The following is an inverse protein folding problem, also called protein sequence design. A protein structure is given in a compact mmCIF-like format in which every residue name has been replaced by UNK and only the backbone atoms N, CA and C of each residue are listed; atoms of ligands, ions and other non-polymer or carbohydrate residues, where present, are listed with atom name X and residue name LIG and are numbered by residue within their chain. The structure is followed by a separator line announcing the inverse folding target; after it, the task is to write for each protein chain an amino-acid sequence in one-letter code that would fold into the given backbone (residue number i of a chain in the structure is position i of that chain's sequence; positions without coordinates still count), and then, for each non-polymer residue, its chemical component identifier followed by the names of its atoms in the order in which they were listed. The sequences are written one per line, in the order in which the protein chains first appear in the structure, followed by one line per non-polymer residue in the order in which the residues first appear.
data_IF_272655717635
#
_entry.id   IF_272655717635
#
_cell.length_a   1.000
_cell.length_b   1.000
_cell.length_c   1.000
_cell.angle_alpha   90.00
_cell.angle_beta   90.00
_cell.angle_gamma   90.00
#
_symmetry.space_group_name_H-M   'P 1'
#
loop_
_entity.id
_entity.type
_entity.pdbx_description
1 polymer ?
#
# COMPACT_ATOMS: atom_id res chain seq x y z
N UNK A 1 0.20 5.60 -17.87
CA UNK A 1 -0.92 6.71 -18.09
C UNK A 1 -0.12 7.77 -19.23
N UNK A 2 -1.68 8.37 -19.60
CA UNK A 2 -0.82 9.94 -20.56
C UNK A 2 -1.95 11.33 -19.97
N UNK A 3 -1.71 12.51 -20.76
CA UNK A 3 -3.05 12.68 -20.48
C UNK A 3 -3.92 12.53 -21.30
N UNK A 4 -5.36 12.80 -20.59
CA UNK A 4 -6.93 12.75 -21.39
C UNK A 4 -7.22 12.90 -22.97
N UNK A 5 -6.58 14.15 -22.84
CA UNK A 5 -6.25 15.04 -24.28
C UNK A 5 -5.33 14.51 -25.26
N UNK A 6 -4.39 13.79 -24.98
CA UNK A 6 -3.45 13.31 -25.68
C UNK A 6 -3.52 12.21 -26.84
N UNK A 7 -3.20 12.58 -28.10
CA UNK A 7 -3.21 11.54 -29.05
C UNK A 7 -2.71 9.97 -29.02
N UNK A 8 -1.96 10.20 -28.11
CA UNK A 8 -1.56 8.63 -27.91
C UNK A 8 -2.52 7.59 -27.39
N UNK A 9 -2.90 6.87 -27.97
CA UNK A 9 -3.98 5.51 -27.98
C UNK A 9 -3.20 4.20 -27.21
N UNK A 10 -2.08 3.81 -27.11
CA UNK A 10 -1.60 2.96 -27.35
C UNK A 10 0.01 2.85 -27.04
N UNK A 11 0.50 1.68 -25.96
CA UNK A 11 1.59 2.12 -25.12
C UNK A 11 2.84 1.96 -26.28
N UNK A 12 2.88 1.01 -27.57
CA UNK A 12 3.82 1.10 -28.90
C UNK A 12 4.19 2.52 -29.04
N UNK A 13 3.28 3.50 -28.83
CA UNK A 13 3.73 5.19 -29.12
C UNK A 13 4.29 5.64 -28.28
N UNK A 14 4.61 4.91 -26.98
CA UNK A 14 5.35 5.78 -25.57
C UNK A 14 6.93 5.18 -25.71
N UNK A 15 7.98 6.36 -26.03
CA UNK A 15 9.26 5.70 -25.53
C UNK A 15 9.94 5.87 -23.91
N UNK A 16 9.42 7.15 -23.87
CA UNK A 16 9.97 7.59 -22.18
C UNK A 16 8.60 7.62 -21.17
N UNK A 17 8.41 7.26 -20.26
CA UNK A 17 8.04 7.37 -19.38
C UNK A 17 8.22 8.38 -17.64
N UNK A 18 8.01 8.93 -17.12
CA UNK A 18 8.27 9.19 -15.81
C UNK A 18 7.88 8.37 -14.36
N UNK A 19 8.78 7.98 -13.76
CA UNK A 19 8.60 7.05 -12.90
C UNK A 19 9.17 7.43 -11.45
N UNK A 20 8.82 7.32 -10.30
CA UNK A 20 9.45 7.36 -9.21
C UNK A 20 10.26 6.28 -8.58
N UNK A 21 11.30 6.07 -9.32
CA UNK A 21 12.35 4.63 -9.15
C UNK A 21 12.78 4.49 -7.91
N UNK A 22 13.66 5.52 -7.26
CA UNK A 22 14.06 5.47 -6.18
C UNK A 22 13.31 4.82 -5.17
N UNK A 23 11.82 5.10 -4.96
CA UNK A 23 10.35 4.69 -4.24
C UNK A 23 10.03 3.24 -4.18
N UNK A 24 9.82 3.16 -5.71
CA UNK A 24 8.54 1.99 -6.19
C UNK A 24 9.61 1.14 -8.01
N UNK A 25 10.81 1.01 -7.16
CA UNK A 25 11.69 0.16 -8.51
C UNK A 25 11.16 -0.88 -8.88
N UNK A 26 11.27 -2.05 -8.02
CA UNK A 26 10.42 -2.81 -8.36
C UNK A 26 9.40 -3.35 -9.11
N UNK A 27 8.16 -2.58 -8.50
CA UNK A 27 6.45 -2.74 -9.54
C UNK A 27 7.22 -1.68 -10.78
N UNK A 28 8.01 -0.79 -11.13
CA UNK A 28 8.16 -0.30 -12.28
C UNK A 28 9.17 -1.19 -13.13
N UNK A 29 10.35 -1.40 -12.71
CA UNK A 29 10.78 -3.15 -13.34
C UNK A 29 10.06 -4.07 -13.88
N UNK A 30 8.43 -4.58 -13.15
CA UNK A 30 8.14 -5.63 -13.29
C UNK A 30 6.75 -5.24 -14.38
N UNK A 31 6.71 -3.63 -14.27
CA UNK A 31 6.16 -3.67 -15.63
C UNK A 31 6.56 -3.45 -16.76
N UNK A 32 7.95 -3.13 -16.97
CA UNK A 32 8.75 -2.47 -18.29
C UNK A 32 9.09 -4.02 -18.43
N UNK A 33 9.33 -4.92 -17.86
CA UNK A 33 9.78 -6.40 -18.16
C UNK A 33 8.83 -6.95 -18.68
N UNK A 34 7.53 -6.63 -17.94
CA UNK A 34 6.26 -7.15 -18.96
C UNK A 34 6.08 -6.55 -19.78
N UNK A 35 6.47 -5.33 -20.15
CA UNK A 35 6.19 -5.00 -21.58
C UNK A 35 7.38 -5.35 -22.59
N UNK A 36 7.99 -5.18 -21.94
CA UNK A 36 9.76 -5.87 -22.87
C UNK A 36 8.85 -7.23 -23.47
N UNK A 37 8.31 -8.13 -22.84
CA UNK A 37 8.34 -9.31 -22.91
C UNK A 37 6.63 -9.29 -24.03
N UNK A 38 5.37 -8.89 -23.61
CA UNK A 38 4.45 -9.13 -23.91
C UNK A 38 3.98 -8.51 -25.21
N UNK A 39 4.48 -7.27 -25.05
CA UNK A 39 4.06 -5.83 -26.28
C UNK A 39 5.49 -5.73 -26.83
N UNK A 40 7.03 -6.28 -26.81
CA UNK A 40 7.96 -5.65 -27.78
C UNK A 40 8.60 -4.40 -27.29
N UNK A 41 7.78 -3.87 -26.40
CA UNK A 41 8.02 -2.16 -25.76
C UNK A 41 8.87 -1.98 -24.64
N UNK A 42 9.81 -1.27 -25.28
CA UNK A 42 10.83 -0.92 -24.32
C UNK A 42 10.69 0.29 -23.92
N UNK A 43 10.84 0.66 -22.52
CA UNK A 43 10.33 2.30 -21.98
C UNK A 43 11.34 2.46 -21.71
N UNK A 44 12.36 3.92 -21.79
CA UNK A 44 12.80 4.65 -20.82
C UNK A 44 12.29 4.98 -20.04
N UNK A 45 12.93 5.00 -18.65
CA UNK A 45 12.55 5.66 -17.45
C UNK A 45 13.18 6.71 -17.08
N UNK A 46 12.50 7.64 -17.14
CA UNK A 46 12.98 9.04 -16.36
C UNK A 46 12.56 9.21 -14.88
N UNK A 47 13.38 9.69 -13.77
CA UNK A 47 13.24 9.73 -12.80
C UNK A 47 12.79 10.48 -11.78
N UNK A 48 11.39 10.48 -11.16
CA UNK A 48 10.91 11.48 -10.74
C UNK A 48 11.18 11.22 -9.20
N UNK A 49 10.49 12.58 -8.01
CA UNK A 49 10.74 11.94 -6.81
C UNK A 49 9.81 11.59 -6.04
N UNK A 50 8.59 11.29 -6.96
CA UNK A 50 7.60 10.87 -6.39
C UNK A 50 6.23 10.82 -7.72
N UNK A 51 5.44 10.09 -7.12
CA UNK A 51 3.96 9.69 -7.99
C UNK A 51 3.33 11.11 -8.61
N UNK A 52 2.88 11.97 -7.47
CA UNK A 52 2.47 13.45 -7.32
C UNK A 52 3.66 14.02 -8.01
N UNK A 53 4.74 14.24 -8.14
CA UNK A 53 5.87 15.13 -8.97
C UNK A 53 5.55 14.80 -10.30
N UNK A 54 5.76 13.43 -10.07
CA UNK A 54 5.48 12.89 -12.38
C UNK A 54 4.16 13.59 -12.82
N UNK A 55 2.90 13.26 -11.98
CA UNK A 55 1.69 13.79 -12.23
C UNK A 55 2.25 15.32 -12.37
N UNK A 56 2.37 15.95 -11.95
CA UNK A 56 2.69 17.48 -12.09
C UNK A 56 2.97 17.82 -13.28
N UNK A 57 4.33 17.09 -13.53
CA UNK A 57 4.75 17.20 -14.95
C UNK A 57 4.29 16.62 -15.60
N UNK A 58 3.34 15.83 -15.88
CA UNK A 58 2.25 14.84 -17.01
C UNK A 58 1.32 16.33 -17.22
N UNK A 59 0.86 16.78 -16.33
CA UNK A 59 -0.27 17.68 -15.96
C UNK A 59 0.15 19.53 -16.68
N UNK A 60 1.78 19.66 -16.35
CA UNK A 60 2.36 20.86 -16.74
C UNK A 60 2.94 20.54 -18.36
N UNK A 61 2.56 19.49 -18.78
CA UNK A 61 3.18 18.97 -20.19
C UNK A 61 4.72 18.90 -20.34
N UNK A 62 5.66 18.66 -19.64
CA UNK A 62 7.33 18.36 -19.41
C UNK A 62 7.28 17.35 -19.86
N UNK A 63 5.99 15.83 -19.86
CA UNK A 63 5.90 14.82 -19.59
C UNK A 63 4.78 14.72 -20.66
N UNK A 64 5.47 13.67 -21.71
CA UNK A 64 3.91 12.68 -22.07
C UNK A 64 3.24 11.87 -21.90
N UNK A 65 4.19 11.33 -20.92
CA UNK A 65 3.67 9.65 -20.12
C UNK A 65 4.36 9.10 -18.75
N UNK A 66 3.67 8.95 -17.88
CA UNK A 66 3.90 8.29 -16.31
C UNK A 66 3.23 7.24 -16.13
N UNK A 67 4.60 6.04 -15.74
CA UNK A 67 3.78 5.27 -14.77
C UNK A 67 3.24 5.81 -13.85
N UNK A 68 1.80 5.40 -13.33
CA UNK A 68 1.17 5.20 -12.31
C UNK A 68 0.54 4.00 -11.60
N UNK A 69 1.23 3.71 -10.18
CA UNK A 69 0.86 2.98 -9.33
C UNK A 69 -0.27 3.05 -8.75
N UNK A 70 -1.37 2.31 -8.74
CA UNK A 70 -2.83 2.35 -8.72
C UNK A 70 -2.78 2.72 -6.78
N UNK A 71 -2.41 1.97 -6.13
CA UNK A 71 -1.87 2.44 -4.43
C UNK A 71 -1.72 4.11 -4.09
N UNK A 72 -1.10 4.72 -5.36
CA UNK A 72 -0.42 5.81 -4.96
C UNK A 72 -1.59 7.40 -5.61
N UNK A 73 -2.94 6.57 -5.97
CA UNK A 73 -3.45 7.12 -6.90
C UNK A 73 -4.21 8.65 -5.71
N UNK A 74 -4.57 8.03 -4.68
CA UNK A 74 -5.25 8.84 -3.42
C UNK A 74 -4.13 10.07 -3.20
N UNK A 75 -3.10 9.86 -3.40
CA UNK A 75 -1.71 11.07 -2.86
C UNK A 75 -2.22 11.84 -4.37
N UNK A 76 -2.48 11.78 -5.17
CA UNK A 76 -2.49 12.80 -6.72
C UNK A 76 -3.81 13.39 -6.17
N UNK A 77 -5.13 12.32 -6.10
CA UNK A 77 -6.41 12.71 -5.64
C UNK A 77 -6.86 14.06 -4.47
N UNK A 78 -6.20 13.76 -3.54
CA UNK A 78 -5.90 14.75 -2.52
C UNK A 78 -5.39 16.34 -2.97
N UNK A 79 -4.88 15.96 -3.26
CA UNK A 79 -4.31 17.69 -4.30
C UNK A 79 -4.78 17.95 -5.10
N UNK A 80 -5.28 17.00 -6.54
CA UNK A 80 -5.90 16.90 -7.62
C UNK A 80 -7.14 16.16 -7.64
N UNK A 81 -8.22 16.58 -7.06
CA UNK A 81 -9.53 15.80 -6.60
C UNK A 81 -9.99 15.58 -8.00
N UNK A 82 -9.71 15.93 -9.28
CA UNK A 82 -10.23 16.09 -11.19
C UNK A 82 -9.41 15.39 -11.72
N UNK A 83 -8.12 14.66 -11.20
CA UNK A 83 -6.90 13.80 -11.72
C UNK A 83 -7.63 12.88 -12.48
N UNK A 84 -8.52 12.24 -11.95
CA UNK A 84 -8.84 10.41 -12.65
C UNK A 84 -9.62 11.32 -14.11
N UNK A 85 -10.07 12.49 -14.20
CA UNK A 85 -10.68 13.03 -15.40
C UNK A 85 -9.65 13.41 -16.68
N UNK A 86 -8.35 14.16 -16.20
CA UNK A 86 -7.43 14.63 -17.06
C UNK A 86 -6.18 13.62 -17.41
N UNK A 87 -6.50 12.08 -17.07
CA UNK A 87 -5.33 11.23 -17.88
C UNK A 87 -6.10 10.14 -18.06
N UNK A 88 -5.47 9.36 -19.00
CA UNK A 88 -5.98 8.10 -19.74
C UNK A 88 -5.23 6.87 -19.49
N UNK A 89 -5.74 6.04 -19.12
CA UNK A 89 -4.83 4.21 -18.61
C UNK A 89 -5.00 3.96 -20.59
N UNK A 90 -3.77 3.69 -20.68
CA UNK A 90 -3.56 2.83 -21.96
C UNK A 90 -2.65 2.12 -21.64
N UNK A 91 -2.09 1.62 -20.51
CA UNK A 91 -1.71 -0.04 -20.41
C UNK A 91 -1.67 -0.41 -18.98
N UNK A 92 -2.60 -1.29 -18.76
CA UNK A 92 -2.39 -1.75 -17.40
C UNK A 92 -1.65 -3.04 -16.76
N UNK A 93 -0.97 -3.10 -16.17
CA UNK A 93 -0.67 -4.49 -15.36
C UNK A 93 -0.49 -4.77 -14.25
N UNK A 94 -1.46 -5.82 -13.66
CA UNK A 94 -1.48 -6.00 -12.23
C UNK A 94 -0.20 -6.96 -11.55
N UNK A 95 0.07 -6.78 -11.02
CA UNK A 95 1.47 -7.29 -9.72
C UNK A 95 0.20 -7.80 -8.62
N UNK A 96 0.36 -9.52 -8.81
CA UNK A 96 -0.07 -9.82 -8.13
C UNK A 96 0.94 -10.80 -7.18
N UNK A 97 0.76 -10.17 -5.61
CA UNK A 97 1.78 -11.25 -4.68
C UNK A 97 1.12 -11.52 -4.60
N UNK A 98 1.16 -13.28 -4.04
CA UNK A 98 0.73 -14.55 -3.31
C UNK A 98 1.54 -13.68 -2.10
N UNK A 99 0.41 -13.54 -1.17
CA UNK A 99 1.51 -13.34 0.37
C UNK A 99 1.17 -14.68 1.12
N UNK A 100 2.48 -15.09 0.79
CA UNK A 100 2.41 -16.37 1.48
C UNK A 100 2.67 -15.98 3.01
N UNK A 101 1.54 -16.93 3.67
CA UNK A 101 1.01 -15.88 4.86
C UNK A 101 2.71 -16.41 6.05
N UNK A 102 3.00 -15.38 6.15
CA UNK A 102 4.03 -16.11 7.05
C UNK A 102 3.87 -16.53 8.73
N UNK A 103 4.35 -17.67 8.20
CA UNK A 103 3.65 -18.39 9.20
C UNK A 103 4.57 -18.48 11.07
N UNK A 104 4.05 -17.77 11.62
CA UNK A 104 4.29 -17.17 13.02
C UNK A 104 4.45 -18.32 13.21
N UNK A 105 5.98 -18.56 13.90
CA UNK A 105 6.13 -19.87 14.66
C UNK A 105 5.31 -20.14 15.71
N UNK A 106 4.56 -20.85 16.18
CA UNK A 106 3.75 -21.06 17.25
C UNK A 106 4.28 -20.74 18.81
N UNK A 107 4.91 -19.99 19.10
CA UNK A 107 5.13 -19.38 20.19
C UNK A 107 4.18 -20.24 21.37
N UNK A 108 5.23 -21.17 22.43
CA UNK A 108 4.55 -21.46 23.53
C UNK A 108 4.54 -20.35 24.71
N UNK A 109 5.03 -19.10 23.93
CA UNK A 109 5.14 -17.74 25.22
C UNK A 109 4.14 -17.56 25.72
N UNK A 110 4.05 -16.88 27.19
CA UNK A 110 2.96 -16.69 28.22
C UNK A 110 2.51 -15.33 27.83
N UNK A 111 3.51 -14.85 26.69
CA UNK A 111 3.00 -13.62 26.26
C UNK A 111 3.30 -13.64 24.92
N UNK A 112 2.08 -13.11 24.47
CA UNK A 112 2.30 -12.72 22.81
C UNK A 112 1.83 -10.99 22.50
N UNK A 113 2.36 -11.21 21.13
CA UNK A 113 1.19 -9.79 20.21
C UNK A 113 0.90 -9.97 18.95
N UNK A 114 -0.68 -9.47 19.05
CA UNK A 114 -1.51 -9.33 18.24
C UNK A 114 -1.59 -8.08 17.62
N UNK A 115 -1.32 -7.91 16.27
CA UNK A 115 -1.46 -6.39 15.26
C UNK A 115 -2.90 -6.65 15.17
N UNK A 116 -3.68 -5.77 14.83
CA UNK A 116 -5.19 -5.62 14.62
C UNK A 116 -5.14 -4.17 13.81
N UNK A 117 -4.81 -4.75 12.27
CA UNK A 117 -5.08 -3.65 11.47
C UNK A 117 -6.07 -3.43 10.58
N UNK A 118 -6.88 -1.94 10.61
CA UNK A 118 -7.99 -1.82 10.21
C UNK A 118 -8.00 -0.71 8.56
N UNK A 119 -8.82 -1.82 8.00
CA UNK A 119 -8.55 -0.69 6.67
C UNK A 119 -9.92 -0.14 5.79
N UNK A 120 -9.86 0.74 5.62
CA UNK A 120 -11.04 1.63 4.93
C UNK A 120 -11.61 1.05 3.21
N UNK A 121 -11.70 -0.13 3.43
CA UNK A 121 -12.20 -0.39 2.36
C UNK A 121 -13.39 -2.07 2.82
N UNK A 122 -14.25 -2.03 1.30
CA UNK A 122 -15.38 -2.81 1.09
C UNK A 122 -14.90 -4.45 0.59
N UNK A 123 -15.20 -5.28 0.82
CA UNK A 123 -14.61 -6.26 -0.01
C UNK A 123 -13.41 -7.41 -0.03
N UNK A 124 -12.46 -7.89 -0.73
CA UNK A 124 -11.45 -8.87 -0.23
C UNK A 124 -10.80 -8.05 0.70
N UNK A 125 -10.17 -8.44 1.68
CA UNK A 125 -8.77 -7.75 2.69
C UNK A 125 -7.88 -8.03 2.12
N UNK A 126 -7.55 -9.25 1.48
CA UNK A 126 -6.06 -8.66 0.78
C UNK A 126 -5.93 -7.02 -0.36
N UNK A 127 -7.25 -6.72 -0.07
CA UNK A 127 -6.92 -5.48 -1.10
C UNK A 127 -5.81 -4.55 -0.59
N UNK A 128 -4.78 -4.57 -0.90
CA UNK A 128 -3.38 -3.00 -0.66
C UNK A 128 -4.76 -1.95 -0.58
N UNK A 129 -4.44 -1.37 0.96
CA UNK A 129 -4.95 0.08 1.24
C UNK A 129 -4.59 0.39 2.55
N UNK A 130 -4.35 1.73 2.77
CA UNK A 130 -4.01 2.52 4.20
C UNK A 130 -5.07 1.26 5.42
N UNK A 131 -3.50 1.25 6.19
CA UNK A 131 -3.85 1.00 7.46
C UNK A 131 -4.66 2.06 8.61
N UNK A 132 -5.76 2.15 9.08
CA UNK A 132 -6.56 3.26 9.39
C UNK A 132 -6.37 2.67 10.63
N UNK A 133 -6.63 1.45 11.32
CA UNK A 133 -6.61 1.63 12.77
C UNK A 133 -5.32 0.51 12.46
N UNK A 134 -4.48 1.22 13.77
CA UNK A 134 -3.38 0.38 14.25
C UNK A 134 -2.99 -0.06 15.91
N UNK A 135 -3.78 -1.31 15.77
CA UNK A 135 -3.87 -1.01 17.31
C UNK A 135 -3.29 -3.09 17.59
N UNK A 136 -1.85 -2.48 18.44
CA UNK A 136 -1.03 -3.93 19.20
C UNK A 136 -1.81 -4.40 20.43
N UNK A 137 -2.38 -5.74 20.64
CA UNK A 137 -2.54 -6.30 21.73
C UNK A 137 -2.12 -7.16 21.94
N UNK A 138 -1.35 -7.14 23.43
CA UNK A 138 -0.48 -7.89 24.01
C UNK A 138 -1.46 -8.54 25.42
N UNK A 139 -1.07 -9.53 24.96
CA UNK A 139 -1.69 -10.71 25.75
C UNK A 139 -1.02 -11.58 26.63
N UNK A 140 -1.20 -11.27 27.99
CA UNK A 140 -0.67 -12.35 28.82
C UNK A 140 -1.34 -13.25 29.78
N UNK A 141 -1.03 -14.61 29.13
CA UNK A 141 -1.90 -15.77 29.88
C UNK A 141 -1.50 -16.30 31.16
N UNK A 142 -0.40 -15.47 31.62
CA UNK A 142 0.00 -15.66 32.68
C UNK A 142 -1.20 -15.44 33.96
N UNK A 143 -0.64 -13.81 33.37
CA UNK A 143 -1.51 -12.87 34.60
C UNK A 143 -3.39 -12.97 34.23
N UNK A 144 -3.49 -13.42 32.93
CA UNK A 144 -4.46 -13.05 32.36
C UNK A 144 -4.74 -11.87 32.15
N UNK A 145 -4.11 -11.04 31.93
CA UNK A 145 -4.15 -10.03 31.05
C UNK A 145 -3.94 -9.12 29.90
N UNK A 146 -4.81 -8.39 29.08
CA UNK A 146 -4.59 -7.64 28.15
C UNK A 146 -4.28 -6.34 28.10
N UNK A 147 -3.49 -6.12 27.22
CA UNK A 147 -3.25 -4.61 26.67
C UNK A 147 -3.44 -4.58 25.34
N UNK A 148 -4.55 -3.28 25.34
CA UNK A 148 -4.12 -2.55 23.92
C UNK A 148 -3.48 -1.25 24.01
N UNK A 149 -2.76 -0.80 22.94
CA UNK A 149 -1.79 -0.28 22.70
C UNK A 149 -2.11 0.56 20.98
N UNK A 150 -2.71 1.76 21.12
CA UNK A 150 -3.33 2.22 19.42
C UNK A 150 -2.17 3.08 18.95
N UNK A 151 -1.70 3.03 17.84
CA UNK A 151 -0.71 3.84 17.04
C UNK A 151 -1.53 4.78 16.62
N UNK A 152 -1.95 6.36 16.36
CA UNK A 152 -2.43 7.32 15.39
C UNK A 152 -1.75 6.86 14.16
N UNK A 153 -2.81 6.91 13.08
CA UNK A 153 -2.59 6.68 11.91
C UNK A 153 -1.74 7.55 11.27
N UNK A 154 -1.70 8.67 11.59
CA UNK A 154 -0.78 9.86 11.20
C UNK A 154 0.54 10.27 11.92
N UNK A 155 1.01 9.17 12.63
CA UNK A 155 1.91 8.88 13.25
C UNK A 155 3.51 9.05 12.42
N UNK A 156 4.58 10.15 12.48
CA UNK A 156 5.06 10.49 11.49
C UNK A 156 6.85 9.12 11.70
N UNK A 157 6.19 7.97 11.18
CA UNK A 157 7.54 6.63 11.50
C UNK A 157 8.39 6.70 10.29
N UNK A 158 9.16 5.78 10.53
CA UNK A 158 9.85 5.62 9.05
C UNK A 158 9.33 3.87 8.83
N UNK A 159 8.72 3.82 7.70
CA UNK A 159 8.28 2.93 6.98
C UNK A 159 9.26 1.47 6.48
N UNK A 160 8.99 0.59 7.41
CA UNK A 160 10.09 -0.38 6.84
C UNK A 160 9.40 -1.49 5.45
N UNK A 161 10.56 -2.37 5.09
CA UNK A 161 10.33 -3.02 3.73
C UNK A 161 9.91 -2.63 2.59
N UNK A 162 9.04 -1.94 2.00
CA UNK A 162 8.36 -1.30 0.72
C UNK A 162 8.77 0.16 1.14
N UNK A 163 8.86 0.83 2.51
CA UNK A 163 8.69 2.27 2.50
C UNK A 163 10.16 2.29 2.32
N UNK A 164 11.41 1.51 2.31
CA UNK A 164 12.37 1.59 2.45
C UNK A 164 13.26 2.43 3.77
N UNK A 165 12.77 2.60 5.08
CA UNK A 165 12.78 3.10 6.42
C UNK A 165 12.79 4.85 6.20
N UNK A 166 12.16 5.17 5.14
CA UNK A 166 11.84 6.42 5.06
C UNK A 166 10.68 6.84 6.07
N UNK A 167 11.11 8.56 6.60
CA UNK A 167 9.67 8.47 7.47
C UNK A 167 8.52 8.98 6.78
N UNK A 168 7.26 8.22 7.13
CA UNK A 168 6.10 8.75 6.14
C UNK A 168 5.33 8.43 7.44
N UNK A 169 3.40 8.43 6.79
CA UNK A 169 2.62 8.47 8.12
C UNK A 169 2.66 6.72 8.23
N UNK A 170 2.38 6.60 9.52
CA UNK A 170 1.93 4.74 9.42
C UNK A 170 1.19 4.40 8.75
N UNK A 171 -0.13 4.84 8.65
CA UNK A 171 -1.15 4.65 7.70
C UNK A 171 -0.89 3.97 6.38
N UNK A 172 -0.13 4.44 5.89
CA UNK A 172 1.03 4.12 4.43
C UNK A 172 1.76 3.18 4.67
N UNK A 173 2.19 2.52 5.72
CA UNK A 173 2.82 1.40 5.93
C UNK A 173 1.93 -0.23 4.97
N UNK A 174 0.50 0.11 5.39
CA UNK A 174 -0.66 -0.68 5.02
C UNK A 174 -0.30 -0.65 3.31
N UNK A 175 -0.14 0.33 2.43
CA UNK A 175 -0.17 0.42 0.86
C UNK A 175 1.13 -0.80 0.73
N UNK A 176 2.15 -0.71 1.50
CA UNK A 176 3.13 -1.44 1.24
C UNK A 176 3.10 -3.23 1.43
N UNK A 177 2.02 -3.75 2.17
CA UNK A 177 1.65 -4.92 2.99
C UNK A 177 1.35 -4.92 4.64
N UNK A 178 0.74 -6.09 4.66
CA UNK A 178 0.93 -6.14 6.14
C UNK A 178 1.77 -6.23 7.06
N UNK A 179 3.33 -7.00 6.67
CA UNK A 179 4.59 -7.13 6.82
C UNK A 179 4.76 -5.74 7.37
N UNK A 180 4.76 -5.25 6.38
CA UNK A 180 5.77 -3.53 6.30
C UNK A 180 4.96 -2.67 7.41
N UNK A 181 3.70 -3.09 7.76
CA UNK A 181 2.89 -2.77 8.88
C UNK A 181 3.58 -3.29 10.32
N UNK A 182 3.63 -4.31 10.33
CA UNK A 182 4.03 -5.09 11.47
C UNK A 182 5.64 -4.65 11.44
N UNK A 183 6.35 -4.82 10.52
CA UNK A 183 7.84 -4.48 11.09
C UNK A 183 8.08 -3.03 11.12
N UNK A 184 7.54 -2.26 10.70
CA UNK A 184 7.22 -0.80 10.99
C UNK A 184 7.18 -0.56 12.55
N UNK A 185 5.91 -1.04 13.25
CA UNK A 185 5.44 -1.25 14.17
C UNK A 185 6.52 -1.98 15.39
N UNK A 186 6.90 -2.89 14.85
CA UNK A 186 8.20 -4.00 16.14
C UNK A 186 9.20 -2.76 16.23
N UNK A 187 9.91 -2.31 15.04
CA UNK A 187 11.03 -1.67 15.04
C UNK A 187 10.58 -0.24 15.83
N UNK A 188 9.02 0.21 15.86
CA UNK A 188 8.84 1.78 16.71
C UNK A 188 8.45 1.28 17.91
N UNK A 189 8.57 -0.06 18.64
CA UNK A 189 8.02 -0.14 20.10
C UNK A 189 9.37 -1.08 20.47
N UNK A 190 10.42 -1.82 19.61
CA UNK A 190 11.07 -2.75 19.83
C UNK A 190 10.82 -4.29 20.69
N UNK A 191 9.42 -4.43 19.86
CA UNK A 191 8.71 -5.30 20.64
C UNK A 191 8.63 -6.45 19.14
N UNK A 192 8.51 -8.11 19.22
CA UNK A 192 8.10 -8.85 18.25
C UNK A 192 6.28 -9.08 18.14
N UNK A 193 5.99 -9.09 16.61
CA UNK A 193 4.47 -9.02 16.43
C UNK A 193 4.46 -10.60 15.97
N UNK A 194 3.91 -11.67 16.99
CA UNK A 194 3.63 -12.81 16.41
C UNK A 194 2.11 -13.18 15.44
N UNK A 195 1.52 -12.29 15.56
CA UNK A 195 0.09 -12.67 14.59
C UNK A 195 -0.65 -11.02 14.78
N UNK A 196 -1.24 -11.40 13.27
CA UNK A 196 -1.79 -10.17 12.93
C UNK A 196 -3.48 -10.60 12.82
N UNK A 197 -4.42 -9.63 12.84
CA UNK A 197 -5.26 -9.74 12.47
C UNK A 197 -6.26 -8.03 11.30
N UNK A 198 -6.15 -8.37 10.33
CA UNK A 198 -6.74 -7.57 9.36
C UNK A 198 -8.81 -7.32 8.99
N UNK A 199 -9.09 -6.29 9.30
CA UNK A 199 -10.37 -6.33 9.41
C UNK A 199 -10.80 -5.24 7.93
N UNK A 200 -11.75 -4.77 7.37
CA UNK A 200 -12.31 -4.07 6.92
C UNK A 200 -13.49 -4.04 7.28
N UNK A 201 -14.28 -2.87 6.37
CA UNK A 201 -15.76 -2.61 6.91
C UNK A 201 -16.50 -4.37 6.75
N UNK A 202 -16.42 -4.96 5.36
CA UNK A 202 -17.01 -5.93 5.24
C UNK A 202 -17.13 -7.03 6.73
N UNK A 203 -15.79 -7.60 6.45
CA UNK A 203 -15.20 -8.19 7.71
C UNK A 203 -15.55 -7.98 9.11
N UNK A 204 -15.31 -6.94 9.45
CA UNK A 204 -15.92 -6.57 10.57
C UNK A 204 -17.48 -6.72 10.63
N UNK A 205 -18.42 -6.75 9.72
CA UNK A 205 -19.97 -6.79 9.90
C UNK A 205 -20.17 -8.34 10.04
N UNK A 206 -19.43 -8.86 8.92
CA UNK A 206 -19.47 -10.27 9.71
C UNK A 206 -19.02 -10.70 10.73
N UNK A 207 -17.76 -10.29 11.31
CA UNK A 207 -17.77 -11.16 12.15
C UNK A 207 -18.58 -10.18 13.54
N UNK A 208 -19.01 -8.67 13.99
CA UNK A 208 -20.40 -8.80 14.99
C UNK A 208 -21.32 -9.75 14.33
N UNK A 209 -21.73 -9.95 13.04
CA UNK A 209 -23.09 -11.13 12.92
C UNK A 209 -22.47 -12.35 13.68
N UNK A 210 -21.79 -12.70 13.60
CA UNK A 210 -21.33 -14.06 14.38
C UNK A 210 -21.52 -14.22 15.43
N UNK A 211 -21.14 -12.89 16.05
CA UNK A 211 -20.89 -12.41 17.85
C UNK A 211 -22.25 -12.38 17.98
N UNK A 212 -23.23 -12.32 17.23
CA UNK A 212 -24.95 -12.23 17.89
C UNK A 212 -25.05 -10.68 17.74
N UNK A 213 -24.35 -9.90 17.33
CA UNK A 213 -24.58 -8.03 17.56
C UNK A 213 -23.60 -7.60 18.43
N UNK A 214 -23.91 -6.13 19.05
CA UNK A 214 -23.52 -5.52 20.51
C UNK A 214 -24.52 -5.24 20.52
N UNK A 215 -24.56 -4.52 22.13
CA UNK A 215 -25.24 -4.02 22.39
C UNK A 215 -24.77 -2.54 22.47
N UNK A 216 -25.62 -1.60 22.62
CA UNK A 216 -25.44 -0.18 22.40
C UNK A 216 -26.30 0.69 23.42
#
# INVERSE_FOLDING_TARGET
VVPANSDIKDISQVKNVLAPTANDEKNIKALTNNLAKTKKVNLTVDQSSSYLAAYNSLRNGEAKAMVLNSVFESVIENEHPDYASKIKKIYTYKISKKIENAQSPATNNDVFNIYVSGIDTYGPVSSVSRSDVNIIMTVNRKTKRVLLTTTPRDAYVPIADGGADQPDKLTHAGIYGIDASVHTLEKLYGIDIQYYVRLNFTSFLKLIDLLGGVDV
#
